data_IF_381340391120
#
_entry.id   IF_381340391120
#
_cell.length_a   1.000
_cell.length_b   1.000
_cell.length_c   1.000
_cell.angle_alpha   90.00
_cell.angle_beta   90.00
_cell.angle_gamma   90.00
#
_symmetry.space_group_name_H-M   'P 1'
#
loop_
_entity.id
_entity.type
_entity.pdbx_description
1 polymer ?
#
# COMPACT_ATOMS: atom_id res chain seq x y z
N UNK A 1 -11.97 12.16 17.05
CA UNK A 1 -11.40 12.22 15.87
C UNK A 1 -10.28 11.78 15.70
N UNK A 2 -9.56 11.15 15.00
CA UNK A 2 -8.67 10.63 14.86
C UNK A 2 -7.12 11.17 14.31
N UNK A 3 -5.88 11.79 15.00
CA UNK A 3 -5.46 12.23 15.47
C UNK A 3 -3.81 12.46 14.13
N UNK A 4 -4.07 12.70 13.59
CA UNK A 4 -2.59 13.09 12.38
C UNK A 4 -1.64 14.06 12.59
N UNK A 5 -0.42 13.04 12.39
CA UNK A 5 0.76 13.90 11.78
C UNK A 5 1.56 13.70 10.37
N UNK A 6 1.98 14.79 9.80
CA UNK A 6 2.49 14.89 8.37
C UNK A 6 3.95 14.76 8.90
N UNK A 7 4.49 13.78 8.01
CA UNK A 7 6.65 14.13 8.31
C UNK A 7 6.97 14.28 6.85
N UNK A 8 6.91 15.45 6.43
CA UNK A 8 7.95 15.65 5.13
C UNK A 8 8.67 16.85 4.98
N UNK A 9 9.31 16.76 4.02
CA UNK A 9 10.56 17.83 3.85
C UNK A 9 10.01 18.77 2.70
N UNK A 10 8.96 18.84 2.00
CA UNK A 10 8.53 19.46 0.93
C UNK A 10 7.06 19.76 1.76
N UNK A 11 7.07 21.54 2.28
CA UNK A 11 6.07 22.02 2.21
C UNK A 11 4.61 22.02 1.83
N UNK A 12 4.74 21.86 0.10
CA UNK A 12 3.69 21.79 -0.68
C UNK A 12 2.74 20.57 -0.98
N UNK A 13 4.10 19.44 -0.59
CA UNK A 13 3.48 18.13 -0.86
C UNK A 13 2.95 17.66 0.71
N UNK A 14 3.43 18.73 1.84
CA UNK A 14 2.51 18.38 2.99
C UNK A 14 1.36 18.91 3.58
N UNK A 15 1.24 20.04 2.53
CA UNK A 15 -0.06 20.98 2.40
C UNK A 15 -1.20 20.07 2.01
N UNK A 16 -0.64 19.32 0.65
CA UNK A 16 -1.70 18.49 -0.08
C UNK A 16 -2.35 17.41 0.51
N UNK A 17 -1.01 17.08 1.18
CA UNK A 17 -1.40 15.85 2.30
C UNK A 17 -2.27 16.26 3.48
N UNK A 18 -2.14 17.30 4.15
CA UNK A 18 -3.06 17.60 4.87
C UNK A 18 -4.48 18.27 3.65
N UNK A 19 -4.53 18.54 3.06
CA UNK A 19 -5.83 18.96 2.13
C UNK A 19 -7.15 17.51 2.26
N UNK A 20 -6.01 16.39 1.77
CA UNK A 20 -6.53 15.30 1.21
C UNK A 20 -7.18 14.70 2.69
N UNK A 21 -6.45 14.76 3.92
CA UNK A 21 -6.42 14.02 4.98
C UNK A 21 -8.01 14.68 5.70
N UNK A 22 -7.78 16.10 6.00
CA UNK A 22 -9.16 16.57 6.47
C UNK A 22 -9.94 16.16 5.36
N UNK A 23 -10.34 16.40 4.49
CA UNK A 23 -11.76 15.66 3.72
C UNK A 23 -12.26 14.07 3.92
N UNK A 24 -11.23 13.38 4.50
CA UNK A 24 -11.83 12.22 4.96
C UNK A 24 -12.70 12.42 7.22
N UNK A 25 -13.75 12.12 6.82
CA UNK A 25 -14.58 12.12 8.39
C UNK A 25 -13.62 11.24 9.48
N UNK A 26 -13.80 12.24 10.65
CA UNK A 26 -13.20 11.48 11.89
C UNK A 26 -11.61 11.83 11.84
N UNK A 27 -10.62 12.61 10.78
CA UNK A 27 -9.35 12.93 10.80
C UNK A 27 -9.06 14.52 11.01
N UNK A 28 -8.10 14.67 11.70
CA UNK A 28 -7.57 15.59 12.07
C UNK A 28 -6.36 15.53 11.82
N UNK A 29 -5.39 16.64 11.17
CA UNK A 29 -4.22 16.76 10.93
C UNK A 29 -4.18 17.75 12.26
N UNK A 30 -3.29 17.29 13.58
CA UNK A 30 -2.50 18.15 14.72
C UNK A 30 -0.91 18.57 15.06
N UNK A 31 -0.70 18.12 13.13
CA UNK A 31 0.80 19.47 12.95
C UNK A 31 1.34 18.45 11.77
N UNK A 32 2.25 19.04 11.20
CA UNK A 32 3.40 19.12 9.53
C UNK A 32 4.89 19.20 10.95
N UNK A 33 5.67 17.70 10.21
CA UNK A 33 7.09 18.17 10.34
C UNK A 33 8.32 18.01 8.72
N UNK A 34 8.95 19.10 9.31
CA UNK A 34 9.68 18.94 8.35
C UNK A 34 10.83 17.94 8.69
N UNK A 35 11.45 17.22 9.55
CA UNK A 35 12.00 16.73 9.87
C UNK A 35 12.33 15.64 11.31
N UNK A 36 13.40 14.68 10.97
CA UNK A 36 12.80 13.45 12.36
C UNK A 36 12.87 14.21 13.86
N UNK A 37 13.59 15.27 13.30
CA UNK A 37 14.03 15.97 14.72
C UNK A 37 12.33 16.41 14.99
N UNK A 38 12.02 17.14 14.42
CA UNK A 38 10.31 18.00 14.43
C UNK A 38 9.42 16.92 14.59
N UNK A 39 9.63 15.90 14.09
CA UNK A 39 8.30 14.47 13.91
C UNK A 39 8.88 13.92 15.32
N UNK A 40 9.50 13.78 16.06
CA UNK A 40 9.74 13.17 17.29
C UNK A 40 8.94 14.18 18.30
N UNK A 41 9.35 15.56 18.41
CA UNK A 41 8.96 15.96 19.60
C UNK A 41 7.27 16.53 19.31
N UNK A 42 6.90 16.58 17.67
CA UNK A 42 5.12 16.87 17.92
C UNK A 42 4.87 15.64 18.12
N UNK A 43 5.26 14.75 18.17
CA UNK A 43 4.22 13.04 18.00
C UNK A 43 4.35 13.23 19.84
N UNK A 44 5.36 13.29 20.44
CA UNK A 44 5.69 13.46 22.01
C UNK A 44 4.55 14.31 22.38
N UNK A 45 4.75 15.31 22.14
CA UNK A 45 3.08 16.57 22.79
C UNK A 45 1.81 16.30 22.00
N UNK A 46 1.53 15.54 21.09
CA UNK A 46 0.57 16.05 20.10
C UNK A 46 -0.67 14.26 20.63
N UNK A 47 0.60 13.29 20.96
CA UNK A 47 0.23 11.84 21.06
C UNK A 47 -0.78 11.26 19.47
N UNK A 48 -0.46 11.23 18.27
CA UNK A 48 -1.42 11.18 17.10
C UNK A 48 -1.20 9.93 17.36
N UNK A 49 -2.53 9.54 16.65
CA UNK A 49 -3.29 8.10 16.22
C UNK A 49 -2.21 7.28 14.91
N UNK A 50 -2.03 8.55 14.01
CA UNK A 50 -1.37 8.01 12.60
C UNK A 50 -0.13 9.00 12.24
N UNK A 51 0.76 8.71 11.91
CA UNK A 51 1.89 9.67 11.34
C UNK A 51 1.89 9.07 10.11
N UNK A 52 1.75 10.11 8.98
CA UNK A 52 2.32 9.46 7.33
C UNK A 52 3.64 10.35 7.10
N UNK A 53 4.66 9.44 7.24
CA UNK A 53 6.06 9.56 6.91
C UNK A 53 6.95 9.47 5.81
N UNK A 54 7.18 10.82 5.18
CA UNK A 54 8.57 10.54 3.89
C UNK A 54 9.55 9.89 4.27
N UNK A 55 10.24 8.90 3.52
CA UNK A 55 10.85 8.22 4.00
C UNK A 55 12.54 8.56 3.57
N UNK A 56 12.22 9.76 2.90
CA UNK A 56 13.57 10.68 2.56
C UNK A 56 13.54 12.05 3.04
N UNK A 57 14.19 12.31 4.42
CA UNK A 57 13.72 13.82 5.28
C UNK A 57 15.55 14.14 4.91
N UNK A 58 15.63 15.63 6.17
CA UNK A 58 17.02 16.14 5.46
C UNK A 58 17.84 15.26 6.65
N UNK A 59 17.23 14.81 7.65
CA UNK A 59 18.26 14.71 9.17
C UNK A 59 18.08 12.81 8.91
N UNK A 60 17.41 12.61 8.37
CA UNK A 60 17.70 10.64 7.92
C UNK A 60 16.31 10.01 7.18
N UNK A 61 16.04 8.83 7.58
CA UNK A 61 15.31 7.87 6.80
C UNK A 61 13.79 7.53 7.87
N UNK A 62 12.96 7.86 7.04
CA UNK A 62 11.68 7.94 7.93
C UNK A 62 11.32 6.11 8.08
N UNK A 63 11.74 5.49 8.14
CA UNK A 63 11.74 4.02 8.51
C UNK A 63 12.49 3.69 9.00
N UNK A 64 13.39 4.30 9.40
CA UNK A 64 14.09 4.53 10.97
C UNK A 64 12.88 5.10 12.04
N UNK A 65 12.54 5.97 11.77
CA UNK A 65 12.00 6.56 12.44
C UNK A 65 10.69 5.44 13.07
N UNK A 66 9.69 5.17 12.10
CA UNK A 66 9.15 3.94 12.03
C UNK A 66 9.46 3.28 12.94
N UNK A 67 10.92 2.43 13.22
CA UNK A 67 11.19 1.35 13.80
C UNK A 67 11.42 2.06 15.14
N UNK A 68 12.07 3.08 15.47
CA UNK A 68 12.33 3.94 17.06
C UNK A 68 10.77 4.08 17.76
N UNK A 69 9.86 4.45 16.67
CA UNK A 69 8.41 3.92 17.44
C UNK A 69 8.12 2.90 18.15
N UNK A 70 8.39 1.83 17.41
CA UNK A 70 7.66 0.57 17.67
C UNK A 70 8.40 0.12 19.34
N UNK A 71 9.76 0.69 19.46
CA UNK A 71 10.53 0.54 20.66
C UNK A 71 9.78 1.65 21.54
N UNK A 72 9.26 2.18 21.57
CA UNK A 72 8.56 3.84 22.47
C UNK A 72 7.93 3.45 23.22
N UNK A 73 7.58 3.76 24.34
CA UNK A 73 6.13 3.84 24.87
C UNK A 73 5.04 4.75 24.09
N UNK A 74 5.22 5.67 23.12
CA UNK A 74 4.00 5.86 22.30
C UNK A 74 4.42 5.67 20.65
N UNK A 75 3.70 4.83 19.97
CA UNK A 75 3.77 3.82 18.92
C UNK A 75 2.24 4.12 18.10
N UNK A 76 2.43 5.79 17.23
CA UNK A 76 1.37 5.57 16.60
C UNK A 76 2.01 4.99 15.04
N UNK A 77 0.30 4.64 15.01
CA UNK A 77 0.28 3.82 13.30
C UNK A 77 1.04 4.31 12.71
N UNK A 78 1.94 3.86 11.51
CA UNK A 78 2.66 4.71 10.40
C UNK A 78 2.55 4.17 9.11
N UNK A 79 2.29 5.13 8.04
CA UNK A 79 1.81 4.87 6.61
C UNK A 79 3.21 5.81 6.07
N UNK A 80 4.46 4.68 5.59
CA UNK A 80 5.11 5.48 5.18
C UNK A 80 5.28 5.94 3.32
N UNK A 81 5.53 7.03 3.12
CA UNK A 81 5.60 7.10 1.52
C UNK A 81 6.74 7.04 1.45
N UNK A 82 7.12 6.59 -0.33
CA UNK A 82 8.49 6.45 -0.39
C UNK A 82 8.75 6.38 -2.14
N UNK A 83 9.99 6.41 -2.62
CA UNK A 83 9.80 6.22 -4.17
C UNK A 83 9.24 5.06 -4.69
N UNK A 84 9.04 4.51 -5.76
CA UNK A 84 8.63 3.31 -6.37
C UNK A 84 9.72 2.12 -6.39
N UNK A 85 11.27 2.57 -6.43
CA UNK A 85 12.27 1.86 -6.65
C UNK A 85 12.99 1.49 -5.61
N UNK A 86 12.21 1.64 -4.11
CA UNK A 86 12.82 1.08 -3.24
C UNK A 86 12.70 0.44 -2.09
N UNK A 87 12.57 -1.42 -2.86
CA UNK A 87 12.09 -2.24 -2.68
C UNK A 87 12.81 -2.47 -1.38
N UNK A 88 13.90 -2.07 -0.97
CA UNK A 88 14.64 -2.63 0.46
C UNK A 88 13.93 -1.73 1.66
N UNK A 89 13.50 -0.62 1.61
CA UNK A 89 12.88 0.83 2.34
C UNK A 89 11.75 -0.01 2.59
N UNK A 90 10.79 -0.48 1.49
CA UNK A 90 9.71 -1.54 1.64
C UNK A 90 9.58 -2.82 2.52
N UNK A 91 10.86 -3.62 2.51
CA UNK A 91 10.87 -4.69 3.03
C UNK A 91 11.11 -4.51 4.30
N UNK A 92 11.96 -2.91 4.75
CA UNK A 92 12.01 -2.65 5.85
C UNK A 92 10.69 -2.28 6.67
N UNK A 93 10.19 -1.48 6.08
CA UNK A 93 8.23 -0.95 6.71
C UNK A 93 7.97 -1.92 7.09
N UNK A 94 7.74 -2.86 6.03
CA UNK A 94 7.02 -4.31 6.60
C UNK A 94 7.27 -5.15 7.88
N UNK A 95 8.47 -4.74 7.84
CA UNK A 95 9.11 -5.68 9.44
C UNK A 95 9.18 -4.85 10.25
N UNK A 96 8.98 -3.83 9.83
CA UNK A 96 8.60 -2.39 11.14
C UNK A 96 7.62 -2.11 11.62
N UNK A 97 6.66 -3.09 10.88
CA UNK A 97 4.96 -3.03 11.51
C UNK A 97 4.44 -1.67 10.88
N UNK A 98 4.95 -1.25 10.04
CA UNK A 98 4.42 -0.24 9.23
C UNK A 98 2.36 -0.30 9.00
N UNK A 99 1.65 0.16 9.07
CA UNK A 99 0.25 0.04 8.73
C UNK A 99 0.26 -0.27 7.36
N UNK A 100 0.91 0.61 6.88
CA UNK A 100 0.93 0.76 5.53
C UNK A 100 1.46 1.68 4.55
N UNK A 101 2.30 1.85 3.30
CA UNK A 101 3.17 2.21 2.29
C UNK A 101 2.00 2.92 0.97
N UNK A 102 2.94 3.79 0.84
CA UNK A 102 2.26 4.66 -0.31
C UNK A 102 3.63 5.15 -1.39
N UNK A 103 3.70 5.03 -2.23
CA UNK A 103 4.72 5.20 -3.37
C UNK A 103 4.11 6.51 -4.36
N UNK A 104 5.52 7.24 -4.35
CA UNK A 104 5.16 8.63 -4.95
C UNK A 104 5.16 8.30 -6.72
N UNK A 105 4.43 9.61 -7.29
CA UNK A 105 3.51 10.12 -6.69
C UNK A 105 1.96 9.50 -6.13
N UNK A 106 1.91 10.44 -5.31
CA UNK A 106 0.88 9.48 -4.14
C UNK A 106 -0.36 9.55 -4.52
N UNK A 107 -1.03 8.85 -5.01
CA UNK A 107 -2.33 8.23 -5.42
C UNK A 107 -3.36 9.09 -4.36
N UNK A 108 -4.15 9.75 -4.21
CA UNK A 108 -4.85 9.99 -2.99
C UNK A 108 -5.83 9.61 -2.97
N UNK A 109 -6.41 8.88 -3.92
CA UNK A 109 -7.46 7.49 -3.70
C UNK A 109 -7.08 6.62 -2.73
N UNK A 110 -5.69 6.23 -3.02
CA UNK A 110 -5.10 5.03 -2.17
C UNK A 110 -4.91 5.85 -0.77
N UNK A 111 -4.40 6.79 -0.78
CA UNK A 111 -4.37 7.44 0.98
C UNK A 111 -5.77 7.36 1.15
N UNK A 112 -6.72 7.74 0.91
CA UNK A 112 -8.00 7.46 1.10
C UNK A 112 -8.19 6.57 1.72
N UNK A 113 -8.33 5.21 0.88
CA UNK A 113 -8.72 3.69 1.22
C UNK A 113 -7.86 3.54 2.56
N UNK A 114 -6.75 3.45 2.54
CA UNK A 114 -5.99 3.69 3.75
C UNK A 114 -5.77 4.12 4.85
N UNK A 115 -6.41 5.52 5.05
CA UNK A 115 -7.33 6.17 6.15
C UNK A 115 -8.53 5.44 6.19
N UNK A 116 -9.72 5.33 5.53
CA UNK A 116 -10.78 4.49 5.91
C UNK A 116 -10.09 3.00 6.71
N UNK A 117 -9.34 2.54 5.95
CA UNK A 117 -8.90 1.52 6.63
C UNK A 117 -8.55 1.52 8.13
N UNK A 118 -7.69 2.04 8.23
CA UNK A 118 -7.29 2.47 9.83
C UNK A 118 -8.51 3.05 10.62
N UNK A 119 -9.17 3.94 10.01
CA UNK A 119 -10.27 4.39 10.69
C UNK A 119 -11.52 2.82 11.35
N UNK A 120 -11.54 2.00 10.22
CA UNK A 120 -12.31 0.72 10.93
C UNK A 120 -11.71 -0.24 11.43
N UNK A 121 -10.42 -0.48 11.69
CA UNK A 121 -9.24 -0.91 12.48
C UNK A 121 -9.47 -0.49 13.76
N UNK A 122 -9.30 0.75 13.80
CA UNK A 122 -9.32 1.50 14.74
C UNK A 122 -10.72 1.65 15.81
N UNK A 123 -11.50 1.88 15.29
CA UNK A 123 -13.02 1.47 16.13
C UNK A 123 -12.91 0.41 15.97
N UNK A 124 -12.84 -0.70 15.33
CA UNK A 124 -13.04 -2.27 16.05
C UNK A 124 -12.24 -2.46 17.39
N UNK A 125 -11.26 -2.20 17.32
CA UNK A 125 -10.46 -2.15 18.69
C UNK A 125 -10.63 -1.72 19.73
N UNK A 126 -11.09 -0.27 19.32
CA UNK A 126 -11.77 0.59 20.54
C UNK A 126 -13.33 -0.01 21.40
N UNK A 127 -14.18 -0.87 20.53
CA UNK A 127 -15.38 -1.49 20.59
C UNK A 127 -15.62 -2.71 21.44
N UNK A 128 -14.61 -3.56 21.63
CA UNK A 128 -14.53 -4.69 21.89
C UNK A 128 -13.57 -5.46 23.25
N UNK A 129 -13.73 -5.54 24.10
CA UNK A 129 -12.82 -6.22 24.72
C UNK A 129 -12.46 -7.50 24.71
N UNK A 130 -13.14 -8.70 23.82
CA UNK A 130 -12.92 -10.10 23.26
C UNK A 130 -12.95 -9.50 22.04
N UNK A 131 -12.29 -10.68 21.21
CA UNK A 131 -12.60 -10.77 19.76
C UNK A 131 -12.98 -12.24 19.78
N UNK A 132 -13.81 -12.39 18.11
CA UNK A 132 -14.07 -13.71 18.14
C UNK A 132 -13.15 -13.93 16.79
N UNK A 133 -12.81 -15.24 16.67
CA UNK A 133 -12.16 -15.71 15.48
C UNK A 133 -11.96 -14.89 14.16
N UNK A 134 -13.51 -15.18 13.47
CA UNK A 134 -13.85 -14.10 12.57
C UNK A 134 -13.55 -13.26 12.68
N UNK A 135 -13.75 -11.90 13.45
CA UNK A 135 -13.27 -10.80 13.62
C UNK A 135 -12.00 -10.56 13.84
N UNK A 136 -10.99 -11.42 13.86
CA UNK A 136 -9.40 -10.88 13.85
C UNK A 136 -9.22 -11.53 12.10
N UNK A 137 -10.01 -12.69 12.14
CA UNK A 137 -9.09 -12.65 10.46
C UNK A 137 -9.90 -11.46 9.58
N UNK A 138 -11.06 -10.88 9.50
CA UNK A 138 -11.51 -9.64 9.60
C UNK A 138 -10.72 -8.69 9.28
N UNK A 139 -10.25 -8.57 10.44
CA UNK A 139 -9.47 -7.32 11.40
C UNK A 139 -8.04 -7.46 10.09
N UNK A 140 -7.36 -8.78 10.57
CA UNK A 140 -5.79 -9.54 9.99
C UNK A 140 -5.97 -9.28 8.06
N UNK A 141 -7.08 -9.66 7.95
CA UNK A 141 -7.83 -9.74 6.03
C UNK A 141 -8.18 -7.91 5.22
N UNK A 142 -8.16 -7.11 6.60
CA UNK A 142 -8.41 -6.14 5.93
C UNK A 142 -7.34 -5.05 5.64
N UNK A 143 -5.84 -5.81 5.14
CA UNK A 143 -4.78 -5.72 4.44
C UNK A 143 -5.35 -6.14 2.90
N UNK A 144 -6.57 -6.55 2.66
CA UNK A 144 -7.00 -6.83 1.60
C UNK A 144 -7.74 -6.59 0.84
N UNK A 145 -7.41 -5.86 -0.15
CA UNK A 145 -8.66 -4.59 -0.52
C UNK A 145 -9.83 -5.73 -1.32
N UNK A 146 -10.89 -5.65 -1.13
CA UNK A 146 -12.18 -6.61 -1.33
C UNK A 146 -11.58 -8.04 -0.91
N UNK A 147 -12.80 -9.06 -1.00
CA UNK A 147 -12.92 -10.47 -0.16
C UNK A 147 -12.71 -10.71 -1.69
N UNK A 148 -11.48 -10.66 -2.64
CA UNK A 148 -11.13 -11.93 -3.55
C UNK A 148 -10.76 -12.76 -3.29
N UNK A 149 -11.24 -14.07 -3.34
CA UNK A 149 -10.54 -15.20 -3.18
C UNK A 149 -9.06 -15.55 -3.74
N UNK A 150 -8.44 -15.20 -2.94
CA UNK A 150 -6.50 -15.30 -3.65
C UNK A 150 -6.55 -16.41 -2.63
N UNK A 151 -6.77 -17.51 -2.90
CA UNK A 151 -6.77 -18.61 -1.83
C UNK A 151 -5.48 -19.27 -2.05
N UNK A 152 -4.09 -19.20 -1.63
CA UNK A 152 -3.21 -19.37 -1.53
C UNK A 152 -2.06 -18.25 -1.99
N UNK A 153 -2.49 -17.35 -2.41
CA UNK A 153 -1.55 -16.49 -3.24
C UNK A 153 -1.29 -14.99 -2.47
N UNK A 154 -0.05 -14.81 -2.59
CA UNK A 154 0.15 -13.36 -1.82
C UNK A 154 -0.16 -11.87 -2.29
N UNK A 155 -1.09 -11.63 -1.31
CA UNK A 155 -1.72 -10.28 -1.89
C UNK A 155 -0.92 -8.83 -2.32
N UNK A 156 0.30 -9.11 -1.90
CA UNK A 156 1.65 -7.83 -2.49
C UNK A 156 2.02 -8.56 -3.40
N UNK A 157 2.47 -9.55 -3.86
CA UNK A 157 2.86 -9.86 -5.23
C UNK A 157 1.78 -9.88 -6.40
N UNK A 158 0.59 -10.39 -5.68
CA UNK A 158 -0.87 -10.29 -6.60
C UNK A 158 -0.91 -8.42 -7.15
N UNK A 159 -0.70 -7.33 -6.47
CA UNK A 159 -0.81 -6.44 -6.99
C UNK A 159 0.23 -5.80 -7.71
N UNK A 160 1.69 -6.63 -7.34
CA UNK A 160 2.94 -6.11 -8.52
C UNK A 160 2.48 -6.63 -9.60
N UNK A 161 2.04 -7.47 -9.79
CA UNK A 161 1.52 -8.41 -11.12
C UNK A 161 0.54 -7.08 -11.95
N UNK A 162 -0.54 -7.02 -10.86
CA UNK A 162 -1.81 -6.12 -11.53
C UNK A 162 -0.27 -4.72 -11.79
N UNK A 163 -0.18 -4.08 -11.29
CA UNK A 163 0.64 -2.91 -11.59
C UNK A 163 1.59 -2.96 -12.76
N UNK A 164 1.88 -4.56 -13.04
CA UNK A 164 3.24 -4.33 -14.59
C UNK A 164 1.87 -3.61 -15.95
N UNK A 165 0.76 -3.73 -15.54
CA UNK A 165 -0.39 -3.59 -16.66
C UNK A 165 -0.98 -2.01 -16.69
N UNK A 166 -0.12 -1.15 -15.90
CA UNK A 166 -1.01 0.59 -15.24
C UNK A 166 -0.80 0.98 -16.56
N UNK A 167 -0.04 0.67 -17.70
CA UNK A 167 -0.12 1.84 -19.18
C UNK A 167 -0.99 0.90 -20.35
N UNK A 168 -2.07 1.59 -20.93
CA UNK A 168 -2.33 1.14 -21.66
C UNK A 168 -1.64 0.39 -22.96
N UNK A 169 -2.11 -0.36 -23.54
CA UNK A 169 -1.63 -1.24 -24.53
C UNK A 169 -0.34 -1.93 -23.83
N UNK A 170 -0.08 -1.81 -22.83
CA UNK A 170 0.86 -3.27 -22.65
C UNK A 170 0.44 -4.51 -22.07
N UNK A 171 0.80 -5.24 -22.80
CA UNK A 171 0.87 -7.03 -22.98
C UNK A 171 1.93 -7.66 -22.31
N UNK A 172 1.75 -8.45 -21.21
CA UNK A 172 2.67 -9.51 -20.67
C UNK A 172 2.10 -10.86 -20.53
N UNK A 173 3.12 -11.74 -21.29
CA UNK A 173 2.93 -13.42 -20.96
C UNK A 173 3.37 -13.50 -19.35
N UNK A 174 3.06 -14.65 -19.22
CA UNK A 174 3.54 -15.72 -18.16
C UNK A 174 5.09 -15.87 -17.52
N UNK A 175 5.58 -15.41 -18.88
CA UNK A 175 7.37 -15.50 -19.08
C UNK A 175 7.86 -14.25 -18.39
N UNK A 176 6.96 -13.53 -19.25
CA UNK A 176 7.54 -11.78 -19.33
C UNK A 176 7.92 -11.42 -17.51
N UNK A 177 6.10 -11.35 -17.41
CA UNK A 177 5.83 -11.34 -15.70
C UNK A 177 6.74 -12.31 -14.97
N UNK A 178 7.05 -13.22 -14.94
CA UNK A 178 8.56 -14.16 -14.26
C UNK A 178 9.50 -13.92 -14.55
N UNK A 179 10.03 -13.30 -15.40
CA UNK A 179 10.98 -12.15 -15.38
C UNK A 179 11.31 -11.29 -14.59
N UNK A 180 10.45 -10.46 -15.11
CA UNK A 180 10.29 -9.01 -14.22
C UNK A 180 10.25 -9.15 -12.40
N UNK A 181 9.48 -9.88 -12.28
CA UNK A 181 9.44 -9.71 -11.02
C UNK A 181 10.25 -11.35 -9.95
N UNK A 182 10.80 -11.73 -10.65
CA UNK A 182 11.77 -12.72 -10.46
C UNK A 182 11.31 -14.03 -9.80
N UNK A 183 10.53 -14.04 -9.96
CA UNK A 183 9.20 -15.63 -9.52
C UNK A 183 9.38 -16.68 -10.75
N UNK A 184 8.75 -17.84 -10.39
CA UNK A 184 8.97 -19.01 -11.14
C UNK A 184 7.87 -18.33 -12.45
N UNK A 185 7.59 -18.80 -13.27
CA UNK A 185 6.45 -18.93 -14.96
C UNK A 185 5.09 -19.98 -14.24
N UNK A 186 5.16 -20.60 -13.34
CA UNK A 186 4.00 -21.01 -12.74
C UNK A 186 3.26 -20.51 -12.03
N UNK A 187 4.20 -19.70 -10.85
CA UNK A 187 3.49 -18.46 -9.94
C UNK A 187 2.81 -17.54 -10.88
N UNK A 188 4.16 -16.55 -11.62
CA UNK A 188 3.69 -15.88 -12.53
C UNK A 188 1.88 -15.94 -13.54
N UNK A 189 1.83 -17.49 -13.81
CA UNK A 189 0.41 -18.20 -14.22
C UNK A 189 -0.54 -18.06 -13.47
N UNK A 190 -0.44 -18.05 -12.14
CA UNK A 190 -1.30 -18.37 -10.91
C UNK A 190 -1.96 -16.80 -10.51
N UNK A 191 -0.94 -16.09 -10.64
CA UNK A 191 -1.08 -14.67 -10.37
C UNK A 191 -1.84 -13.85 -11.61
N UNK A 192 -1.91 -14.23 -12.67
CA UNK A 192 -2.24 -13.54 -13.88
C UNK A 192 -3.83 -14.25 -14.30
N UNK A 193 -3.71 -15.32 -13.92
CA UNK A 193 -5.13 -16.06 -14.13
C UNK A 193 -5.95 -15.44 -12.89
N UNK A 194 -5.47 -15.40 -11.95
CA UNK A 194 -6.07 -15.22 -10.60
C UNK A 194 -6.93 -13.73 -11.25
N UNK A 195 -6.06 -12.71 -11.84
CA UNK A 195 -6.39 -11.06 -11.84
C UNK A 195 -7.67 -11.19 -13.34
N UNK A 196 -7.89 -12.31 -13.73
CA UNK A 196 -8.36 -12.10 -15.41
C UNK A 196 -9.54 -12.83 -14.43
N UNK A 197 -9.49 -13.40 -13.41
CA UNK A 197 -10.44 -14.09 -12.53
C UNK A 197 -11.50 -13.20 -12.16
N UNK A 198 -10.43 -12.26 -11.57
CA UNK A 198 -10.80 -10.95 -10.73
C UNK A 198 -11.39 -9.39 -11.66
N UNK A 199 -11.34 -9.97 -12.86
CA UNK A 199 -11.55 -9.04 -13.74
C UNK A 199 -10.86 -7.90 -14.26
N UNK A 200 -9.93 -7.60 -13.59
CA UNK A 200 -8.50 -6.83 -13.70
C UNK A 200 -7.96 -6.88 -15.26
N UNK A 201 -7.66 -8.08 -15.30
CA UNK A 201 -6.98 -7.97 -16.76
C UNK A 201 -7.71 -9.14 -17.45
N UNK A 202 -7.76 -9.20 -19.05
CA UNK A 202 -8.02 -9.94 -19.98
C UNK A 202 -7.11 -11.13 -20.67
N UNK A 203 -7.24 -11.90 -20.68
CA UNK A 203 -6.63 -13.20 -21.37
C UNK A 203 -6.82 -13.63 -23.06
N UNK A 204 -6.10 -13.25 -23.87
CA UNK A 204 -6.39 -13.59 -25.19
C UNK A 204 -5.10 -14.55 -25.68
N UNK A 205 -5.31 -15.83 -26.67
CA UNK A 205 -4.45 -16.20 -27.42
C UNK A 205 -3.78 -15.84 -28.41
N UNK A 206 -2.74 -15.55 -28.47
CA UNK A 206 -1.71 -15.09 -29.44
C UNK A 206 -1.35 -16.17 -30.32
N UNK A 207 -1.76 -16.05 -31.61
CA UNK A 207 -1.09 -17.36 -32.53
C UNK A 207 0.30 -16.72 -33.37
N UNK A 208 1.33 -17.64 -33.32
CA UNK A 208 2.77 -17.40 -33.54
C UNK A 208 2.90 -18.29 -35.18
N UNK A 209 3.42 -17.65 -35.80
CA UNK A 209 3.87 -18.26 -37.16
C UNK A 209 4.34 -19.97 -37.46
N UNK A 210 4.64 -20.45 -36.24
CA UNK A 210 5.23 -21.16 -35.94
C UNK A 210 4.97 -21.69 -34.31
N UNK A 211 4.30 -22.63 -33.57
CA UNK A 211 3.76 -23.32 -32.51
C UNK A 211 3.00 -23.30 -32.10
N UNK A 212 2.92 -23.56 -30.57
CA UNK A 212 1.66 -23.60 -29.71
C UNK A 212 1.31 -22.43 -29.40
N UNK A 213 0.08 -21.31 -29.63
CA UNK A 213 -0.63 -20.03 -29.14
C UNK A 213 0.10 -19.92 -27.87
N UNK A 214 0.43 -18.61 -27.55
CA UNK A 214 0.86 -18.26 -26.28
C UNK A 214 -0.60 -17.38 -25.85
N UNK A 215 -0.69 -17.73 -24.49
CA UNK A 215 -1.54 -16.90 -23.95
C UNK A 215 -1.13 -15.32 -23.36
N UNK A 216 -1.46 -14.68 -23.45
CA UNK A 216 -1.19 -13.13 -23.64
C UNK A 216 -1.88 -12.21 -22.61
N UNK A 217 -1.75 -11.80 -21.87
CA UNK A 217 -3.03 -10.57 -20.79
C UNK A 217 -2.48 -9.38 -20.89
N UNK A 218 -3.68 -8.47 -20.95
CA UNK A 218 -3.60 -6.93 -20.57
C UNK A 218 -4.49 -6.23 -20.05
N UNK A 219 -4.51 -5.23 -19.51
CA UNK A 219 -5.62 -4.67 -18.54
C UNK A 219 -7.22 -4.37 -19.66
N UNK A 220 -8.48 -4.77 -18.87
CA UNK A 220 -9.60 -4.68 -19.22
C UNK A 220 -9.89 -3.86 -19.42
N UNK A 221 -9.43 -2.38 -19.15
CA UNK A 221 -9.59 -1.13 -19.39
C UNK A 221 -9.48 -0.79 -21.38
N UNK A 222 -8.63 -1.70 -22.23
CA UNK A 222 -8.37 -1.51 -23.49
C UNK A 222 -9.07 -1.98 -24.32
N UNK A 223 -10.35 -3.02 -23.93
CA UNK A 223 -11.51 -4.20 -24.77
C UNK A 223 -12.03 -3.18 -24.79
N UNK A 224 -12.97 -2.34 -24.77
CA UNK A 224 -14.02 -1.73 -25.46
C UNK A 224 -13.91 -0.28 -26.09
N UNK A 225 -12.64 -0.36 -26.84
CA UNK A 225 -12.68 0.50 -28.22
C UNK A 225 -12.94 -0.09 -29.16
#
# INVERSE_FOLDING_TARGET
MIKVVIVGDDPNIAELHHHFIEQVEQYQVVGIAGSIHIARQLVTHTKPDLVIVDNYLPDGQGVELVYQWLESDQKPECILVTAANDASTVQKAHRFGAFDYLVKPVDYSRLTESLLRFAKVKNHMRSQESFRQSQLDDLFHLGKGTPTDLAGLDPFMFRQVVDLFTHVHVEHTALSVSESLTISKSTARRYLDKAVEQGELVAFLEHGKVGRPTRVYRNKLVSES
#
